data_IF_551554931025
#
_entry.id   IF_551554931025
#
_cell.length_a   1.000
_cell.length_b   1.000
_cell.length_c   1.000
_cell.angle_alpha   90.00
_cell.angle_beta   90.00
_cell.angle_gamma   90.00
#
_symmetry.space_group_name_H-M   'P 1'
#
loop_
_entity.id
_entity.type
_entity.pdbx_description
1 polymer ?
#
# COMPACT_ATOMS: atom_id res chain seq x y z
N UNK A 1 5.56 -11.11 28.98
CA UNK A 1 5.08 -10.02 28.27
C UNK A 1 6.18 -9.94 26.88
N UNK A 2 5.98 -9.94 25.89
CA UNK A 2 6.41 -10.18 24.06
C UNK A 2 7.42 -8.64 24.28
N UNK A 3 8.58 -8.79 24.52
CA UNK A 3 10.00 -7.97 23.70
C UNK A 3 9.62 -7.41 22.35
N UNK A 4 9.43 -6.53 21.78
CA UNK A 4 9.60 -5.81 20.69
C UNK A 4 10.42 -5.13 19.81
N UNK A 5 10.63 -5.38 18.55
CA UNK A 5 11.88 -4.38 17.72
C UNK A 5 11.16 -2.87 18.20
N UNK A 6 12.42 -2.25 19.02
CA UNK A 6 12.82 -0.80 19.09
C UNK A 6 12.23 0.34 17.82
N UNK A 7 12.07 -0.60 16.63
CA UNK A 7 11.82 0.69 15.52
C UNK A 7 10.66 0.39 15.13
N UNK A 8 9.99 -0.52 15.55
CA UNK A 8 8.70 -0.83 15.23
C UNK A 8 7.98 -0.05 16.71
N UNK A 9 8.22 -0.01 17.65
CA UNK A 9 7.73 0.72 18.81
C UNK A 9 7.89 2.23 18.31
N UNK A 10 9.19 2.78 18.06
CA UNK A 10 9.44 4.33 17.28
C UNK A 10 8.59 4.73 16.40
N UNK A 11 8.00 3.80 15.48
CA UNK A 11 7.12 3.91 14.25
C UNK A 11 5.88 3.95 14.74
N UNK A 12 5.37 3.28 15.90
CA UNK A 12 3.87 2.80 16.38
C UNK A 12 3.83 4.47 17.56
N UNK A 13 5.05 4.58 17.70
CA UNK A 13 4.39 6.30 18.45
C UNK A 13 4.53 7.28 18.11
N UNK A 14 5.03 7.21 16.39
CA UNK A 14 4.40 7.98 15.36
C UNK A 14 6.34 8.91 15.26
N UNK A 15 7.04 8.54 15.57
CA UNK A 15 8.24 9.23 15.89
C UNK A 15 9.23 9.43 14.03
N UNK A 16 9.06 8.24 13.53
CA UNK A 16 9.21 8.28 12.35
C UNK A 16 9.18 6.76 11.88
N UNK A 17 9.61 6.65 10.43
CA UNK A 17 8.99 5.11 9.60
C UNK A 17 9.97 4.34 10.68
N UNK A 18 9.88 2.87 9.96
CA UNK A 18 10.69 1.87 10.72
C UNK A 18 12.47 1.77 9.63
N UNK A 19 12.40 2.30 8.80
CA UNK A 19 13.49 2.67 8.25
C UNK A 19 14.02 3.88 8.64
N UNK A 20 13.51 5.00 9.16
CA UNK A 20 14.46 5.98 9.68
C UNK A 20 14.69 5.75 11.03
N UNK A 21 13.88 4.73 11.72
CA UNK A 21 14.46 4.18 13.27
C UNK A 21 15.40 3.62 12.73
N UNK A 22 15.83 2.59 12.27
CA UNK A 22 17.08 1.96 12.07
C UNK A 22 18.01 3.02 11.38
N UNK A 23 17.96 3.67 10.99
CA UNK A 23 19.14 5.02 10.81
C UNK A 23 19.49 5.31 11.64
N UNK A 24 18.65 6.26 12.24
CA UNK A 24 18.57 6.52 13.77
C UNK A 24 19.42 5.98 14.54
N UNK A 25 19.10 4.60 14.70
CA UNK A 25 19.28 3.43 15.77
C UNK A 25 21.05 3.61 14.93
N UNK A 26 21.63 3.08 13.89
CA UNK A 26 22.34 2.92 13.60
C UNK A 26 23.47 3.98 13.66
N UNK A 27 23.08 5.18 13.82
CA UNK A 27 23.53 6.53 14.60
C UNK A 27 23.90 6.58 15.60
N UNK A 28 23.48 5.58 16.44
CA UNK A 28 23.54 5.71 18.17
C UNK A 28 22.98 6.81 18.66
N UNK A 29 21.82 7.49 18.47
CA UNK A 29 20.80 8.30 18.88
C UNK A 29 19.81 7.26 19.80
N UNK A 30 19.55 6.54 19.82
CA UNK A 30 19.25 5.48 20.62
C UNK A 30 19.58 4.93 21.73
N UNK A 31 18.47 4.97 22.94
CA UNK A 31 19.05 4.35 24.34
C UNK A 31 17.81 3.65 24.67
N UNK A 32 18.17 2.63 25.38
CA UNK A 32 16.71 1.94 26.24
C UNK A 32 17.47 1.48 27.66
N UNK A 33 17.15 1.79 28.72
CA UNK A 33 17.47 2.14 30.02
C UNK A 33 18.60 2.85 30.38
N UNK A 34 19.33 3.89 29.52
CA UNK A 34 20.89 4.51 29.46
C UNK A 34 21.93 3.27 28.26
N UNK A 35 21.37 2.37 27.81
CA UNK A 35 22.66 1.72 27.02
C UNK A 35 22.33 2.04 25.83
N UNK A 36 23.11 2.39 24.86
CA UNK A 36 22.88 2.07 23.36
C UNK A 36 22.64 1.05 22.91
N UNK A 37 21.61 1.22 21.89
CA UNK A 37 21.09 -0.15 21.24
C UNK A 37 21.52 -0.18 19.94
N UNK A 38 21.46 -1.33 19.31
CA UNK A 38 21.49 -1.54 17.85
C UNK A 38 20.01 -1.80 16.73
N UNK A 39 20.30 -2.00 15.42
CA UNK A 39 19.23 -2.19 14.31
C UNK A 39 19.03 -3.45 15.11
N UNK A 40 17.68 -3.67 14.94
CA UNK A 40 16.91 -5.18 15.70
C UNK A 40 17.07 -5.60 17.09
N UNK A 41 17.69 -4.71 18.03
CA UNK A 41 17.20 -4.79 19.59
C UNK A 41 15.66 -4.67 20.03
N UNK A 42 15.37 -5.48 21.03
CA UNK A 42 14.31 -5.61 21.50
C UNK A 42 14.16 -4.95 22.63
N UNK A 43 12.95 -4.08 22.70
CA UNK A 43 12.63 -3.56 24.50
C UNK A 43 11.46 -3.71 24.90
N UNK A 44 10.83 -3.95 25.79
CA UNK A 44 9.77 -4.34 27.12
C UNK A 44 8.77 -3.11 26.92
N UNK A 45 7.85 -2.19 25.89
CA UNK A 45 7.37 -1.11 26.00
C UNK A 45 6.51 -0.87 27.27
N UNK A 46 6.38 -1.43 28.20
CA UNK A 46 5.92 -1.60 29.66
C UNK A 46 6.84 -1.45 30.50
N UNK A 47 7.98 -1.85 30.61
CA UNK A 47 8.99 -1.90 31.54
C UNK A 47 10.47 -0.76 31.01
N UNK A 48 10.58 -1.09 30.52
CA UNK A 48 12.17 -0.45 29.61
C UNK A 48 11.50 1.27 29.31
N UNK A 49 12.97 2.06 28.96
CA UNK A 49 12.81 3.43 28.72
C UNK A 49 13.41 3.92 27.80
N UNK A 50 12.82 4.43 26.71
CA UNK A 50 13.30 4.67 25.40
C UNK A 50 13.90 5.93 25.60
N UNK A 51 14.99 6.55 24.86
CA UNK A 51 15.30 7.69 25.07
C UNK A 51 15.87 7.82 23.20
N UNK A 52 15.71 9.54 22.53
CA UNK A 52 16.35 9.38 21.51
C UNK A 52 16.20 10.57 21.76
N UNK A 53 18.25 11.00 20.71
CA UNK A 53 18.60 12.24 20.84
C UNK A 53 18.99 12.68 23.10
N UNK A 54 18.97 11.60 23.94
CA UNK A 54 18.99 11.72 25.20
C UNK A 54 17.50 12.13 25.82
N UNK A 55 16.29 12.22 24.44
CA UNK A 55 15.32 12.76 25.26
C UNK A 55 14.62 11.32 25.39
N UNK A 56 13.98 11.75 26.41
CA UNK A 56 13.07 10.45 26.95
C UNK A 56 11.51 10.48 26.19
N UNK A 57 10.84 9.50 25.50
CA UNK A 57 10.02 8.69 24.78
C UNK A 57 9.18 8.10 25.80
N UNK A 58 7.79 8.93 25.71
CA UNK A 58 6.72 8.12 26.74
C UNK A 58 6.06 7.07 25.79
N UNK A 59 6.25 6.30 25.54
CA UNK A 59 5.24 5.24 25.37
C UNK A 59 3.62 5.03 25.57
N UNK A 60 2.92 5.34 24.59
CA UNK A 60 1.39 5.40 24.47
C UNK A 60 0.89 4.12 24.29
N UNK A 61 0.44 3.61 25.52
CA UNK A 61 -0.22 2.22 25.50
C UNK A 61 -1.69 2.34 24.31
N UNK A 62 -2.28 3.57 24.16
CA UNK A 62 -4.08 3.70 23.99
C UNK A 62 -3.85 4.23 22.78
N UNK A 63 -2.93 4.83 21.64
CA UNK A 63 -2.95 5.61 20.99
C UNK A 63 -4.34 5.47 19.97
N UNK A 64 -5.15 6.31 19.74
CA UNK A 64 -5.86 6.13 19.09
C UNK A 64 -5.84 5.97 17.11
N UNK A 65 -6.39 4.72 17.14
CA UNK A 65 -6.29 4.02 15.55
C UNK A 65 -7.34 4.69 14.94
N UNK A 66 -6.81 4.92 13.33
CA UNK A 66 -6.98 5.71 12.59
C UNK A 66 -7.22 4.43 11.24
N UNK A 67 -8.53 4.48 10.66
CA UNK A 67 -8.57 3.81 9.31
C UNK A 67 -9.96 4.53 8.77
N UNK A 68 -9.19 4.95 7.16
CA UNK A 68 -9.51 6.09 6.04
C UNK A 68 -9.55 5.25 5.06
N UNK A 69 -10.87 5.53 4.32
CA UNK A 69 -10.96 5.02 2.62
C UNK A 69 -10.87 6.46 2.40
N UNK A 70 -9.86 6.39 1.31
CA UNK A 70 -9.57 7.47 0.57
C UNK A 70 -10.03 7.18 -0.65
N UNK A 71 -10.38 8.34 -1.49
CA UNK A 71 -10.43 8.33 -3.07
C UNK A 71 -9.03 9.13 -3.65
N UNK A 72 -7.85 8.15 -3.44
CA UNK A 72 -6.95 8.93 -4.46
C UNK A 72 -7.32 9.12 -5.76
N UNK A 73 -7.00 10.73 -6.13
CA UNK A 73 -7.37 11.04 -7.62
C UNK A 73 -6.07 10.83 -8.54
N UNK A 74 -6.24 11.09 -9.56
CA UNK A 74 -4.57 10.69 -10.59
C UNK A 74 -3.67 12.30 -9.92
N UNK A 75 -2.63 11.57 -10.45
CA UNK A 75 -0.96 12.19 -10.35
C UNK A 75 -0.92 12.61 -8.62
N UNK A 76 -1.71 11.76 -8.01
CA UNK A 76 -0.60 11.68 -6.59
C UNK A 76 -0.07 10.54 -6.65
N UNK A 77 0.82 10.32 -6.19
CA UNK A 77 2.27 9.20 -5.95
C UNK A 77 1.99 8.97 -4.21
N UNK A 78 1.53 7.12 -4.55
CA UNK A 78 0.94 6.57 -3.01
C UNK A 78 2.76 6.11 -2.45
N UNK A 79 3.28 7.37 -1.57
CA UNK A 79 4.28 7.42 -0.93
C UNK A 79 3.86 8.10 0.33
N UNK A 80 5.06 7.70 1.56
CA UNK A 80 4.82 8.43 2.82
C UNK A 80 5.39 9.78 2.50
N UNK A 81 6.84 9.41 1.41
CA UNK A 81 7.63 10.77 1.34
C UNK A 81 7.97 10.74 0.20
N UNK A 82 8.35 11.93 -0.52
CA UNK A 82 8.51 12.22 -1.88
C UNK A 82 9.80 13.00 -2.24
N UNK A 83 10.87 12.51 -2.85
CA UNK A 83 12.17 13.38 -3.07
C UNK A 83 12.33 14.17 -4.19
N UNK A 84 11.45 13.78 -4.96
CA UNK A 84 10.95 14.26 -6.31
C UNK A 84 10.41 15.73 -5.84
N UNK A 85 9.70 16.04 -5.04
CA UNK A 85 8.69 17.18 -4.46
C UNK A 85 6.81 16.60 -5.70
N UNK A 86 7.10 15.70 -5.96
CA UNK A 86 5.44 15.41 -6.54
C UNK A 86 4.79 15.43 -5.27
N UNK A 87 3.32 15.53 -5.86
CA UNK A 87 2.24 15.77 -4.60
C UNK A 87 1.57 14.03 -4.50
N UNK A 88 1.93 14.40 -3.13
CA UNK A 88 1.39 12.33 -2.41
C UNK A 88 0.26 12.39 -1.75
N UNK A 89 -0.11 11.22 -1.89
CA UNK A 89 -1.70 11.11 -1.16
C UNK A 89 -1.53 11.42 0.42
N UNK A 90 -0.20 11.57 0.60
CA UNK A 90 -0.08 12.03 2.44
C UNK A 90 -0.84 13.86 2.53
N UNK A 91 -0.78 14.19 1.67
CA UNK A 91 -0.97 16.21 1.27
C UNK A 91 -2.60 15.85 1.42
N UNK A 92 -3.54 14.69 0.70
CA UNK A 92 -4.88 14.87 1.37
C UNK A 92 -5.45 14.20 2.83
N UNK A 93 -4.13 14.13 3.01
CA UNK A 93 -4.89 13.44 4.85
C UNK A 93 -4.18 13.82 5.84
N UNK A 94 -3.42 15.79 5.46
CA UNK A 94 -2.56 15.93 6.10
C UNK A 94 -3.48 16.95 7.69
N UNK A 95 -4.60 16.72 7.40
CA UNK A 95 -5.66 17.49 8.59
C UNK A 95 -5.82 16.64 9.81
N UNK A 96 -5.52 14.91 9.40
CA UNK A 96 -5.83 14.40 10.40
C UNK A 96 -3.79 14.26 11.56
N UNK A 97 -4.69 14.42 12.80
CA UNK A 97 -3.90 14.28 14.03
C UNK A 97 -3.04 13.08 13.95
N UNK A 98 -2.62 12.33 13.22
CA UNK A 98 -1.90 11.17 13.19
C UNK A 98 -1.37 11.16 12.16
N UNK A 99 -0.16 10.18 12.62
CA UNK A 99 1.23 9.68 11.57
C UNK A 99 0.59 8.49 10.64
N UNK A 100 -0.28 9.11 9.65
CA UNK A 100 -0.40 7.73 8.59
C UNK A 100 0.04 7.53 7.36
N UNK A 101 0.03 5.91 7.04
CA UNK A 101 0.66 5.59 6.11
C UNK A 101 -0.22 4.90 5.10
N UNK A 102 -0.24 4.54 3.76
CA UNK A 102 -0.60 4.14 2.52
C UNK A 102 -1.06 2.58 2.82
N UNK A 103 -2.20 2.07 2.48
CA UNK A 103 -2.42 0.66 2.67
C UNK A 103 -2.40 0.02 1.43
N UNK A 104 -0.83 -0.60 1.21
CA UNK A 104 -1.13 -1.32 -0.07
C UNK A 104 -0.41 0.77 -1.35
N UNK A 105 -0.20 0.05 -2.16
CA UNK A 105 -0.50 1.15 -3.46
C UNK A 105 -1.67 1.38 -4.59
N UNK A 106 -1.55 2.20 -5.32
CA UNK A 106 -1.86 2.68 -6.52
C UNK A 106 -0.89 3.56 -7.21
N UNK A 107 -1.14 3.62 -8.40
CA UNK A 107 0.13 3.96 -9.34
C UNK A 107 -0.60 5.68 -9.70
N UNK A 108 0.30 6.44 -10.35
CA UNK A 108 0.43 8.15 -9.74
C UNK A 108 -0.97 7.87 -11.42
N UNK A 109 -1.02 7.44 -11.82
CA UNK A 109 -1.83 7.36 -12.87
C UNK A 109 -2.97 6.73 -13.08
N UNK A 110 -3.67 6.49 -11.88
CA UNK A 110 -4.43 4.89 -11.02
C UNK A 110 -5.06 6.25 -10.03
N UNK A 111 -6.42 5.45 -9.94
CA UNK A 111 -7.21 6.37 -9.15
C UNK A 111 -8.30 4.98 -8.09
N UNK A 112 -9.09 5.73 -7.38
CA UNK A 112 -9.75 5.24 -6.86
C UNK A 112 -9.60 4.44 -5.18
N UNK A 113 -10.14 3.84 -4.51
CA UNK A 113 -10.21 3.71 -3.43
C UNK A 113 -8.59 3.07 -2.52
N UNK A 114 -7.97 3.78 -1.91
CA UNK A 114 -6.77 4.00 -1.31
C UNK A 114 -7.48 3.86 0.30
N UNK A 115 -6.94 2.59 1.31
CA UNK A 115 -6.76 2.79 2.68
C UNK A 115 -5.58 3.59 3.25
N UNK A 116 -6.29 4.03 4.34
CA UNK A 116 -4.56 4.94 5.05
C UNK A 116 -5.05 4.08 6.45
N UNK A 117 -4.11 3.96 6.96
CA UNK A 117 -4.10 3.77 8.66
C UNK A 117 -2.50 4.25 9.48
N UNK A 118 -2.48 4.25 10.75
CA UNK A 118 -1.82 4.35 11.55
C UNK A 118 -1.71 2.69 12.24
N UNK A 119 -2.29 1.67 12.16
CA UNK A 119 -2.20 0.38 12.73
C UNK A 119 -1.27 -0.67 11.74
N UNK A 120 0.06 -0.93 12.20
CA UNK A 120 0.85 -1.80 11.54
C UNK A 120 0.17 -3.20 11.44
N UNK A 121 -0.46 -3.42 12.05
CA UNK A 121 -1.21 -5.03 11.86
C UNK A 121 -2.00 -5.16 10.55
N UNK A 122 -2.92 -4.14 10.98
CA UNK A 122 -4.12 -3.93 10.09
C UNK A 122 -3.20 -3.72 8.54
N UNK A 123 -2.59 -3.18 8.52
CA UNK A 123 -1.58 -2.68 7.35
C UNK A 123 -1.20 -3.78 6.51
N UNK A 124 -0.53 -4.51 7.59
CA UNK A 124 0.52 -5.82 6.97
C UNK A 124 -1.03 -6.90 7.17
N UNK A 125 -2.24 -7.01 7.41
CA UNK A 125 -3.05 -8.20 7.33
C UNK A 125 -3.61 -7.93 5.79
N UNK A 126 -3.82 -6.62 5.49
CA UNK A 126 -4.43 -6.91 3.91
C UNK A 126 -3.36 -6.20 2.96
N UNK A 127 -2.62 -6.26 3.13
CA UNK A 127 -1.26 -6.16 2.05
C UNK A 127 -0.49 -7.84 2.09
N UNK A 128 -0.27 -8.46 3.00
CA UNK A 128 0.41 -9.29 2.76
C UNK A 128 -0.10 -10.43 1.96
N UNK A 129 0.62 -10.78 0.64
CA UNK A 129 0.25 -11.69 -0.38
C UNK A 129 -0.59 -12.94 0.48
N UNK A 130 -0.20 -13.63 1.18
CA UNK A 130 -0.63 -15.15 2.10
C UNK A 130 -2.34 -14.51 2.18
N UNK A 131 -2.63 -13.47 2.46
CA UNK A 131 -4.20 -12.90 2.65
C UNK A 131 -4.96 -13.24 1.64
N UNK A 132 -5.08 -13.21 0.50
CA UNK A 132 -5.63 -13.42 -0.60
C UNK A 132 -6.56 -12.57 -1.45
N UNK A 133 -6.52 -11.33 -0.47
CA UNK A 133 -7.45 -10.05 -0.17
C UNK A 133 -7.51 -9.78 -1.80
N UNK A 134 -8.67 -10.07 -1.94
CA UNK A 134 -9.55 -9.35 -3.51
C UNK A 134 -9.27 -7.91 -3.86
N UNK A 135 -9.17 -7.57 -5.06
CA UNK A 135 -9.22 -6.23 -5.06
C UNK A 135 -10.06 -5.88 -6.19
N UNK A 136 -11.43 -5.02 -6.34
CA UNK A 136 -11.87 -4.92 -7.82
C UNK A 136 -11.47 -3.63 -8.60
N UNK A 137 -11.17 -3.95 -9.93
CA UNK A 137 -10.86 -2.71 -10.48
C UNK A 137 -11.57 -2.18 -11.66
N UNK A 138 -12.18 -1.17 -11.81
CA UNK A 138 -12.96 -0.77 -13.20
C UNK A 138 -11.66 -0.06 -13.98
N UNK A 139 -11.99 -0.60 -15.27
CA UNK A 139 -10.59 -0.92 -16.55
C UNK A 139 -11.12 -0.54 -18.02
N UNK A 140 -11.15 0.76 -18.29
CA UNK A 140 -11.53 1.08 -19.58
C UNK A 140 -10.51 0.75 -20.65
N UNK A 141 -10.24 -0.08 -21.86
CA UNK A 141 -8.96 -0.24 -22.86
C UNK A 141 -10.02 -0.15 -24.34
N UNK A 142 -8.74 0.00 -24.83
CA UNK A 142 -8.66 0.45 -26.26
C UNK A 142 -7.67 -0.45 -27.13
N UNK A 143 -7.39 -0.93 -28.31
CA UNK A 143 -9.27 -0.98 -28.94
C UNK A 143 -10.55 -1.72 -28.11
N UNK A 144 -11.03 -2.15 -29.05
CA UNK A 144 -12.31 -2.90 -28.25
C UNK A 144 -11.74 -4.03 -27.81
N UNK A 145 -12.10 -4.77 -26.48
CA UNK A 145 -11.66 -6.24 -26.84
C UNK A 145 -12.56 -7.17 -26.63
N UNK A 146 -12.48 -8.20 -27.71
CA UNK A 146 -13.04 -9.65 -28.07
C UNK A 146 -13.28 -10.05 -27.38
N UNK A 147 -14.52 -11.25 -27.19
CA UNK A 147 -14.60 -12.27 -26.17
C UNK A 147 -13.47 -13.17 -25.62
N UNK A 148 -12.79 -13.71 -26.61
CA UNK A 148 -11.28 -14.64 -26.86
C UNK A 148 -10.31 -13.79 -26.30
N UNK A 149 -10.24 -12.56 -26.29
CA UNK A 149 -9.25 -11.64 -25.58
C UNK A 149 -9.49 -11.33 -23.86
N UNK A 150 -10.93 -11.29 -23.99
CA UNK A 150 -11.01 -11.29 -22.51
C UNK A 150 -10.97 -12.37 -22.02
N UNK A 151 -11.09 -13.72 -22.09
CA UNK A 151 -11.05 -15.02 -21.65
C UNK A 151 -9.80 -15.33 -21.48
N UNK A 152 -8.04 -14.90 -22.47
CA UNK A 152 -6.92 -14.86 -22.55
C UNK A 152 -6.96 -13.94 -21.32
N UNK A 153 -6.83 -12.74 -20.70
CA UNK A 153 -6.85 -12.11 -19.57
C UNK A 153 -7.24 -12.56 -17.89
N UNK A 154 -8.43 -13.50 -18.55
CA UNK A 154 -9.26 -14.22 -17.49
C UNK A 154 -8.42 -14.99 -17.16
N UNK A 155 -7.80 -15.98 -17.61
CA UNK A 155 -7.03 -17.20 -17.65
C UNK A 155 -5.71 -17.01 -16.68
N UNK A 156 -5.46 -15.53 -17.03
CA UNK A 156 -3.77 -15.05 -16.73
C UNK A 156 -2.86 -15.04 -18.28
N UNK A 157 -2.16 -14.04 -18.09
CA UNK A 157 -1.30 -13.33 -19.14
C UNK A 157 0.46 -13.27 -18.79
N UNK A 158 1.33 -14.31 -19.79
CA UNK A 158 2.50 -14.22 -19.58
C UNK A 158 2.97 -12.96 -20.08
N UNK A 159 3.03 -11.76 -19.26
CA UNK A 159 4.29 -10.84 -19.35
C UNK A 159 5.19 -10.48 -19.82
N UNK A 160 6.24 -9.89 -20.80
CA UNK A 160 7.23 -9.49 -21.10
C UNK A 160 8.52 -9.70 -20.39
N UNK A 161 8.19 -10.05 -19.24
CA UNK A 161 9.60 -10.37 -18.55
C UNK A 161 9.36 -11.82 -17.87
N UNK A 162 8.51 -12.57 -18.69
CA UNK A 162 8.32 -14.08 -18.43
C UNK A 162 7.13 -14.21 -17.07
N UNK A 163 6.90 -13.55 -16.55
CA UNK A 163 6.09 -13.38 -15.10
C UNK A 163 4.76 -14.08 -15.86
N UNK A 164 3.95 -14.78 -15.31
CA UNK A 164 2.61 -15.32 -15.67
C UNK A 164 1.96 -14.75 -14.29
N UNK A 165 0.74 -14.28 -14.88
CA UNK A 165 -0.18 -13.42 -13.64
C UNK A 165 -1.52 -14.76 -13.37
N UNK A 166 -1.62 -14.48 -11.86
CA UNK A 166 -2.86 -15.39 -12.06
C UNK A 166 -4.09 -15.32 -12.41
N UNK A 167 -4.44 -16.51 -12.69
CA UNK A 167 -6.39 -16.32 -13.25
C UNK A 167 -7.12 -14.79 -12.52
N UNK A 168 -8.20 -14.04 -12.94
CA UNK A 168 -8.53 -13.32 -12.20
C UNK A 168 -10.11 -13.59 -12.97
N UNK A 169 -10.99 -12.75 -11.79
CA UNK A 169 -12.43 -12.86 -12.86
C UNK A 169 -12.83 -11.59 -13.27
N UNK A 170 -13.31 -11.65 -14.75
CA UNK A 170 -13.69 -10.12 -15.59
C UNK A 170 -14.72 -10.53 -15.71
N UNK A 171 -15.51 -8.86 -15.62
CA UNK A 171 -17.32 -8.65 -15.92
C UNK A 171 -17.07 -7.42 -16.87
N UNK A 172 -17.91 -7.94 -18.47
CA UNK A 172 -17.85 -6.67 -19.09
C UNK A 172 -18.58 -6.12 -18.54
N UNK A 173 -18.36 -4.62 -18.24
CA UNK A 173 -19.73 -3.68 -17.78
C UNK A 173 -20.15 -2.99 -19.33
N UNK A 174 -19.59 -2.96 -20.29
CA UNK A 174 -19.85 -1.77 -21.23
C UNK A 174 -18.84 -2.00 -22.01
N UNK A 175 -19.81 -2.40 -23.48
CA UNK A 175 -18.94 -3.21 -24.77
C UNK A 175 -19.52 -1.71 -25.82
N UNK A 176 -18.35 -1.12 -26.53
CA UNK A 176 -18.85 -0.05 -27.54
C UNK A 176 -17.80 0.07 -28.67
N UNK A 177 -18.21 -0.05 -29.75
CA UNK A 177 -17.15 0.76 -30.44
C UNK A 177 -16.00 1.44 -30.45
N UNK A 178 -14.75 0.80 -30.26
CA UNK A 178 -13.88 1.60 -30.04
C UNK A 178 -13.17 1.28 -28.40
N UNK A 179 -14.22 0.48 -27.82
CA UNK A 179 -13.20 0.43 -26.27
C UNK A 179 -14.36 -0.14 -25.27
N UNK A 180 -13.84 -1.00 -24.40
CA UNK A 180 -14.63 -1.66 -23.93
C UNK A 180 -14.34 -1.47 -22.07
N UNK A 181 -15.65 -1.58 -21.07
CA UNK A 181 -14.91 -1.57 -19.67
C UNK A 181 -15.07 -2.67 -19.21
N UNK A 182 -14.32 -3.06 -18.29
CA UNK A 182 -14.43 -4.10 -17.86
C UNK A 182 -14.04 -4.15 -16.05
N UNK A 183 -14.80 -4.69 -15.28
CA UNK A 183 -14.23 -5.10 -13.74
C UNK A 183 -13.83 -6.29 -13.99
N UNK A 184 -12.46 -6.05 -13.43
CA UNK A 184 -11.13 -7.01 -13.13
C UNK A 184 -10.89 -7.57 -11.70
N UNK A 185 -11.33 -8.12 -10.87
CA UNK A 185 -11.04 -9.18 -9.62
C UNK A 185 -9.90 -9.47 -9.74
N UNK A 186 -9.10 -8.72 -8.91
CA UNK A 186 -7.26 -9.50 -8.61
C UNK A 186 -7.00 -9.95 -6.95
N UNK A 187 -6.51 -10.96 -6.67
CA UNK A 187 -6.33 -11.64 -5.37
C UNK A 187 -4.80 -11.40 -4.84
N UNK A 188 -3.97 -10.65 -6.17
CA UNK A 188 -2.58 -10.56 -6.15
C UNK A 188 -2.24 -8.97 -6.76
N UNK A 189 -1.03 -8.49 -6.71
CA UNK A 189 -0.90 -6.99 -6.76
C UNK A 189 0.98 -6.44 -7.17
N UNK A 190 0.92 -8.06 -8.41
CA UNK A 190 2.01 -6.92 -9.06
C UNK A 190 2.30 -6.13 -9.37
N UNK A 191 3.53 -5.05 -9.71
CA UNK A 191 3.88 -3.82 -10.53
C UNK A 191 2.67 -3.32 -11.36
N UNK A 192 2.14 -2.38 -11.57
CA UNK A 192 1.43 -2.38 -12.85
C UNK A 192 0.86 -3.69 -13.60
N UNK A 193 0.19 -4.14 -13.01
CA UNK A 193 -0.14 -6.02 -13.41
C UNK A 193 -1.87 -5.25 -14.51
N UNK A 194 -2.75 -4.91 -14.08
CA UNK A 194 -3.49 -5.02 -15.06
C UNK A 194 -3.27 -4.02 -16.13
N UNK A 195 -2.23 -3.08 -16.44
CA UNK A 195 -1.96 -2.53 -17.22
C UNK A 195 -0.66 -3.33 -18.41
N UNK A 196 0.12 -4.14 -17.49
CA UNK A 196 0.97 -5.04 -18.21
C UNK A 196 0.19 -6.32 -19.07
N UNK A 197 -0.95 -6.77 -18.23
CA UNK A 197 -1.61 -7.36 -18.91
C UNK A 197 -2.63 -7.16 -20.02
N UNK A 198 -2.86 -5.97 -19.87
CA UNK A 198 -3.44 -6.17 -21.25
C UNK A 198 -2.84 -5.34 -22.70
N UNK A 199 -1.47 -4.77 -22.49
CA UNK A 199 -0.72 -4.54 -23.07
C UNK A 199 0.24 -5.41 -23.89
N UNK A 200 0.50 -6.45 -22.67
CA UNK A 200 1.06 -7.76 -23.40
C UNK A 200 -0.28 -8.54 -24.37
N UNK A 201 -1.51 -8.34 -24.53
CA UNK A 201 -3.01 -8.41 -25.32
C UNK A 201 -2.84 -7.42 -26.62
N UNK A 202 -2.07 -6.24 -26.59
CA UNK A 202 -2.35 -5.11 -27.19
C UNK A 202 -3.31 -3.98 -27.19
N UNK A 203 -3.51 -4.00 -25.32
CA UNK A 203 -4.67 -3.02 -25.29
C UNK A 203 -3.64 -2.11 -24.62
N UNK A 204 -4.13 -0.74 -24.57
CA UNK A 204 -4.27 0.63 -24.35
C UNK A 204 -5.31 0.76 -22.57
N UNK A 205 -4.65 0.71 -21.77
CA UNK A 205 -5.23 0.92 -20.78
C UNK A 205 -5.81 2.71 -20.50
N UNK A 206 -6.93 3.17 -20.98
CA UNK A 206 -7.22 4.57 -20.95
C UNK A 206 -7.82 5.07 -19.44
N UNK A 207 -8.59 4.19 -18.47
CA UNK A 207 -8.57 4.98 -17.28
C UNK A 207 -8.64 3.51 -16.48
N UNK A 208 -8.37 3.58 -14.76
CA UNK A 208 -7.62 2.67 -14.45
C UNK A 208 -8.20 2.80 -12.92
N UNK A 209 -9.34 2.46 -12.06
CA UNK A 209 -9.86 2.97 -11.01
C UNK A 209 -10.46 1.26 -10.52
N UNK A 210 -9.71 1.68 -8.93
CA UNK A 210 -9.73 0.72 -8.01
C UNK A 210 -11.06 1.05 -7.16
N UNK A 211 -12.33 -0.19 -7.11
CA UNK A 211 -13.50 0.58 -6.94
C UNK A 211 -14.02 -0.28 -5.48
N UNK A 212 -12.99 -1.56 -5.34
CA UNK A 212 -13.20 -2.47 -3.89
C UNK A 212 -12.16 -3.02 -3.43
N UNK A 213 -12.02 -3.25 -1.88
CA UNK A 213 -11.22 -3.94 -1.24
C UNK A 213 -11.90 -4.64 -0.54
N UNK A 214 -11.81 -5.62 -0.84
CA UNK A 214 -13.01 -6.94 0.11
C UNK A 214 -14.54 -6.18 0.02
N UNK A 215 -15.01 -5.96 1.17
CA UNK A 215 -15.78 -5.39 0.75
C UNK A 215 -16.37 -3.77 1.39
N UNK A 216 -14.83 -3.75 1.52
CA UNK A 216 -14.90 -2.08 1.03
C UNK A 216 -14.88 -1.26 0.04
N UNK A 217 -15.94 -0.16 -0.33
CA UNK A 217 -15.96 0.65 -1.37
C UNK A 217 -15.72 1.68 -1.23
#
# INVERSE_FOLDING_TARGET
MAEERIQKIMAEQGLCSRRAAEQIIAEGRVKVNGHPVKVGDKMDPNRDVLHVDDERIYIQKNQQLYYLALYKPRGYVTTASDELGRKTVMELVADIPARLYPVGRLDKDSEGLLLMTNDGAFAQAVTHPSGGISKLYRVTVQPRADEAQILKLSSGVVLYDGTKTMPCAINVVTDEPGRTVMEMTLKEGKNREIRRMCEALGYRVMSLTRVRIMNIT
#
